data_IF_705792882354
#
_entry.id   IF_705792882354
#
_cell.length_a   1.000
_cell.length_b   1.000
_cell.length_c   1.000
_cell.angle_alpha   90.00
_cell.angle_beta   90.00
_cell.angle_gamma   90.00
#
_symmetry.space_group_name_H-M   'P 1'
#
loop_
_entity.id
_entity.type
_entity.pdbx_description
1 polymer ?
#
# COMPACT_ATOMS: atom_id res chain seq x y z
N UNK A 1 -5.03 -20.40 0.42
CA UNK A 1 -5.79 -19.34 0.76
C UNK A 1 -5.71 -19.48 2.26
N UNK A 2 -5.52 -17.73 2.57
CA UNK A 2 -5.56 -17.88 4.05
C UNK A 2 -6.80 -16.39 3.98
N UNK A 3 -8.00 -17.47 5.19
CA UNK A 3 -9.01 -16.38 6.20
C UNK A 3 -8.16 -15.51 7.43
N UNK A 4 -8.75 -14.67 7.27
CA UNK A 4 -8.51 -13.66 8.99
C UNK A 4 -9.66 -13.32 9.01
N UNK A 5 -9.97 -13.50 10.66
CA UNK A 5 -10.87 -12.42 10.86
C UNK A 5 -10.53 -12.17 12.45
N UNK A 6 -9.70 -11.22 12.87
CA UNK A 6 -9.48 -10.64 13.91
C UNK A 6 -9.85 -9.84 14.83
N UNK A 7 -10.24 -9.51 16.03
CA UNK A 7 -10.07 -8.77 16.91
C UNK A 7 -8.84 -8.71 17.66
N UNK A 8 -8.28 -7.39 18.12
CA UNK A 8 -7.71 -7.17 19.39
C UNK A 8 -7.68 -5.75 20.49
N UNK A 9 -8.08 -5.52 21.47
CA UNK A 9 -7.92 -4.59 22.18
C UNK A 9 -6.54 -3.81 22.20
N UNK A 10 -6.18 -2.85 21.96
CA UNK A 10 -4.89 -1.92 22.57
C UNK A 10 -5.29 -0.85 22.87
N UNK A 11 -5.92 -0.43 24.25
CA UNK A 11 -6.69 0.78 24.59
C UNK A 11 -5.21 2.15 24.48
N UNK A 12 -5.82 2.90 23.31
CA UNK A 12 -7.29 3.19 23.17
C UNK A 12 -7.44 3.09 21.87
N UNK A 13 -6.37 2.15 21.13
CA UNK A 13 -6.43 1.46 19.35
C UNK A 13 -7.13 0.10 19.89
N UNK A 14 -8.04 -0.13 18.77
CA UNK A 14 -8.76 -1.62 17.96
C UNK A 14 -8.52 -2.16 17.36
N UNK A 15 -7.87 -3.37 16.99
CA UNK A 15 -7.53 -3.85 15.71
C UNK A 15 -8.95 -4.76 15.43
N UNK A 16 -9.62 -4.39 14.16
CA UNK A 16 -10.59 -5.20 14.08
C UNK A 16 -11.03 -5.41 12.50
N UNK A 17 -9.74 -7.14 11.88
CA UNK A 17 -9.21 -7.17 10.68
C UNK A 17 -10.17 -8.39 10.16
N UNK A 18 -11.05 -8.32 9.03
CA UNK A 18 -11.40 -9.29 7.94
C UNK A 18 -11.17 -8.96 6.48
N UNK A 19 -10.33 -10.18 5.95
CA UNK A 19 -10.07 -10.16 4.74
C UNK A 19 -9.45 -11.64 4.16
N UNK A 20 -9.59 -12.20 2.90
CA UNK A 20 -8.85 -13.26 2.59
C UNK A 20 -7.94 -13.25 1.99
N UNK A 21 -7.16 -13.82 1.82
CA UNK A 21 -5.47 -13.70 0.50
C UNK A 21 -5.61 -14.69 -0.18
N UNK A 22 -5.60 -14.81 -1.37
CA UNK A 22 -4.79 -16.32 -1.91
C UNK A 22 -3.66 -15.95 -2.85
N UNK A 23 -3.34 -17.30 -2.96
CA UNK A 23 -1.86 -17.05 -3.47
C UNK A 23 -1.45 -15.92 -4.12
N UNK A 24 0.05 -15.28 -3.86
CA UNK A 24 0.30 -13.91 -4.86
C UNK A 24 0.92 -12.92 -4.01
N UNK A 25 0.43 -11.70 -4.00
CA UNK A 25 0.57 -10.77 -3.39
C UNK A 25 -0.15 -9.98 -2.90
N UNK A 26 -0.82 -9.86 -1.73
CA UNK A 26 -1.70 -8.96 -1.36
C UNK A 26 -0.80 -7.70 -0.42
N UNK A 27 -0.92 -6.27 -0.88
CA UNK A 27 -0.37 -5.17 -0.42
C UNK A 27 -1.49 -4.90 1.06
N UNK A 28 -1.21 -4.44 2.12
CA UNK A 28 -1.83 -4.06 3.45
C UNK A 28 -1.30 -2.28 3.22
N UNK A 29 -2.41 -1.50 2.51
CA UNK A 29 -1.89 -0.11 2.07
C UNK A 29 -2.52 0.80 3.41
N UNK A 30 -1.94 1.69 4.35
CA UNK A 30 -2.16 2.54 4.69
C UNK A 30 -1.57 3.57 5.82
N UNK A 31 -2.07 4.55 6.23
CA UNK A 31 -1.42 5.32 6.97
C UNK A 31 -0.39 4.79 8.29
N UNK A 32 1.00 5.35 8.58
CA UNK A 32 1.54 5.10 10.23
C UNK A 32 0.49 4.80 11.17
N UNK A 33 0.97 3.76 11.65
CA UNK A 33 0.45 3.73 13.33
C UNK A 33 -1.20 3.15 12.95
N UNK A 34 -1.73 2.90 11.82
CA UNK A 34 -3.08 2.25 12.00
C UNK A 34 -2.69 0.54 12.16
N UNK A 35 -2.24 0.06 12.22
CA UNK A 35 -2.33 -1.47 12.94
C UNK A 35 -1.16 -2.69 12.17
N UNK A 36 -0.93 -1.96 10.91
CA UNK A 36 -0.35 -3.26 9.74
C UNK A 36 0.51 -4.39 10.30
N UNK A 37 1.78 -3.38 11.14
CA UNK A 37 2.82 -4.31 11.51
C UNK A 37 1.55 -5.36 13.08
N UNK A 38 1.11 -4.52 13.82
CA UNK A 38 0.35 -5.58 15.07
C UNK A 38 -0.53 -6.62 13.98
N UNK A 39 -0.86 -6.60 12.77
CA UNK A 39 -1.81 -7.45 11.94
C UNK A 39 -0.43 -8.81 11.55
N UNK A 40 0.54 -8.41 10.83
CA UNK A 40 1.46 -9.29 10.81
C UNK A 40 2.04 -10.52 11.84
N UNK A 41 2.22 -9.34 13.25
CA UNK A 41 2.10 -10.24 14.26
C UNK A 41 1.28 -11.22 14.84
N UNK A 42 0.22 -10.82 14.56
CA UNK A 42 -0.95 -11.42 15.01
C UNK A 42 -1.34 -12.93 13.97
N UNK A 43 -0.75 -12.81 12.92
CA UNK A 43 -0.78 -13.32 11.60
C UNK A 43 0.08 -15.05 11.43
N UNK A 44 2.11 -14.10 12.30
CA UNK A 44 2.62 -14.72 12.64
C UNK A 44 2.64 -15.63 14.22
N UNK A 45 1.50 -15.07 15.27
CA UNK A 45 1.54 -15.88 16.19
C UNK A 45 2.00 -15.08 17.22
N UNK A 46 2.80 -13.99 17.27
CA UNK A 46 3.94 -13.27 18.01
C UNK A 46 2.94 -12.69 19.03
N UNK A 47 1.74 -11.93 18.85
CA UNK A 47 0.76 -11.36 19.30
C UNK A 47 -0.50 -12.49 19.44
N UNK A 48 -1.11 -12.77 20.33
CA UNK A 48 -2.34 -13.39 20.13
C UNK A 48 -3.63 -12.49 20.67
N UNK A 49 -4.53 -12.90 19.09
CA UNK A 49 -5.87 -11.79 18.95
C UNK A 49 -6.39 -12.38 20.33
N UNK A 50 -7.56 -11.57 20.43
CA UNK A 50 -8.43 -11.58 21.71
C UNK A 50 -9.83 -11.89 21.22
N UNK A 51 -10.27 -11.84 19.80
CA UNK A 51 -11.40 -12.36 19.37
C UNK A 51 -11.16 -13.31 17.80
N UNK A 52 -11.70 -13.87 17.29
CA UNK A 52 -12.08 -14.21 16.14
C UNK A 52 -11.40 -15.57 15.59
N UNK A 53 -10.56 -15.74 14.17
CA UNK A 53 -10.34 -17.22 14.15
C UNK A 53 -9.00 -16.53 12.36
N UNK A 54 -8.18 -17.09 12.23
CA UNK A 54 -7.04 -17.61 11.62
C UNK A 54 -6.84 -19.20 11.12
N UNK A 55 -7.14 -19.11 9.60
CA UNK A 55 -7.24 -20.27 8.90
C UNK A 55 -6.31 -19.99 7.44
N UNK A 56 -5.13 -21.29 7.70
CA UNK A 56 -4.04 -21.00 6.41
C UNK A 56 -4.83 -22.24 5.90
N UNK A 57 -4.87 -22.75 4.70
CA UNK A 57 -4.91 -24.14 3.72
C UNK A 57 -5.64 -24.73 4.44
N UNK A 58 -6.75 -24.37 5.19
CA UNK A 58 -8.15 -25.72 5.83
C UNK A 58 -7.46 -25.45 7.40
N UNK A 59 -6.12 -25.13 7.49
CA UNK A 59 -5.75 -25.17 8.85
C UNK A 59 -6.02 -24.26 10.11
N UNK A 60 -6.56 -23.77 10.90
CA UNK A 60 -7.31 -23.35 12.00
C UNK A 60 -5.78 -23.01 13.04
N UNK A 61 -5.47 -21.75 12.69
CA UNK A 61 -4.01 -21.54 13.53
C UNK A 61 -4.29 -20.55 14.64
N UNK A 62 -5.54 -20.07 14.82
CA UNK A 62 -6.12 -19.79 16.07
C UNK A 62 -7.45 -19.74 15.62
N UNK A 63 -8.55 -19.71 16.78
CA UNK A 63 -9.93 -19.74 16.84
C UNK A 63 -10.45 -19.11 18.62
N UNK A 64 -10.67 -18.53 18.68
CA UNK A 64 -11.16 -17.85 20.06
C UNK A 64 -12.45 -18.83 20.70
N UNK A 65 -13.12 -19.08 19.81
CA UNK A 65 -13.83 -20.12 20.36
C UNK A 65 -13.61 -21.59 20.76
N UNK A 66 -12.69 -22.46 19.68
CA UNK A 66 -12.38 -23.47 19.89
C UNK A 66 -11.31 -23.41 20.97
N UNK A 67 -10.57 -22.44 21.26
CA UNK A 67 -9.27 -22.25 22.37
C UNK A 67 -8.13 -22.78 21.62
N UNK A 68 -7.95 -22.70 20.13
CA UNK A 68 -7.08 -23.10 19.17
C UNK A 68 -6.29 -21.89 19.47
N UNK A 69 -4.85 -22.11 19.56
CA UNK A 69 -3.38 -21.54 19.62
C UNK A 69 -2.17 -21.65 19.32
N UNK A 70 -1.87 -21.97 17.60
CA UNK A 70 -0.33 -21.97 17.44
C UNK A 70 0.75 -21.23 17.43
N UNK A 71 1.58 -21.55 18.54
CA UNK A 71 2.60 -20.81 18.79
C UNK A 71 3.34 -20.46 17.40
N UNK A 72 4.17 -19.10 17.37
CA UNK A 72 4.80 -18.82 16.10
C UNK A 72 5.80 -20.10 15.41
N UNK A 73 6.27 -21.07 16.12
CA UNK A 73 6.95 -21.88 15.55
C UNK A 73 6.40 -23.14 14.85
N UNK A 74 5.52 -23.11 15.20
CA UNK A 74 4.10 -24.19 14.62
C UNK A 74 3.29 -23.68 13.21
N UNK A 75 3.43 -22.56 12.93
CA UNK A 75 3.14 -21.45 11.63
C UNK A 75 4.17 -21.79 10.26
N UNK A 76 4.10 -22.35 9.53
CA UNK A 76 4.77 -22.58 8.82
C UNK A 76 4.92 -20.50 7.81
N UNK A 77 5.49 -19.83 8.95
CA UNK A 77 5.32 -18.45 8.29
C UNK A 77 6.72 -18.08 8.10
N UNK A 78 7.14 -17.58 6.96
CA UNK A 78 8.61 -16.48 6.77
C UNK A 78 7.87 -15.31 6.95
N UNK A 79 8.98 -14.35 8.29
CA UNK A 79 8.52 -12.97 8.39
C UNK A 79 10.01 -12.23 8.08
N UNK A 80 9.91 -10.92 7.42
CA UNK A 80 10.80 -10.20 7.05
C UNK A 80 10.57 -9.03 7.88
N UNK A 81 10.84 -8.61 9.20
CA UNK A 81 10.80 -7.35 10.11
C UNK A 81 11.71 -6.05 9.33
N UNK A 82 10.49 -5.12 9.30
CA UNK A 82 11.08 -3.66 9.05
C UNK A 82 12.85 -3.49 9.35
N UNK A 83 13.31 -3.68 10.41
CA UNK A 83 14.51 -3.76 10.67
C UNK A 83 15.68 -4.97 9.95
N UNK A 84 15.17 -5.88 9.20
CA UNK A 84 15.80 -7.26 9.19
C UNK A 84 16.23 -7.92 10.33
N UNK A 85 15.90 -7.52 11.86
CA UNK A 85 16.14 -8.43 12.80
C UNK A 85 17.28 -9.70 12.66
N UNK A 86 18.34 -9.34 11.42
CA UNK A 86 19.24 -10.42 11.64
C UNK A 86 20.42 -10.38 13.20
N UNK A 87 21.11 -11.44 13.08
CA UNK A 87 21.39 -11.82 14.30
C UNK A 87 23.04 -11.33 14.35
N UNK A 88 23.66 -10.51 14.98
CA UNK A 88 24.30 -9.73 14.94
C UNK A 88 25.57 -10.26 15.37
N UNK A 89 25.61 -11.70 15.60
CA UNK A 89 26.50 -12.40 16.51
C UNK A 89 26.51 -13.79 15.35
N UNK A 90 25.80 -13.96 14.40
CA UNK A 90 25.68 -14.96 13.41
C UNK A 90 26.62 -14.54 12.13
N UNK A 91 27.08 -15.30 11.34
CA UNK A 91 27.30 -14.78 9.71
C UNK A 91 26.12 -14.75 9.19
N UNK A 92 26.76 -14.32 7.50
CA UNK A 92 25.65 -14.70 6.52
C UNK A 92 25.27 -15.83 6.70
N UNK A 93 25.82 -16.93 6.37
CA UNK A 93 25.51 -18.26 6.39
C UNK A 93 24.53 -18.93 7.88
N UNK A 94 25.37 -18.82 8.46
CA UNK A 94 24.72 -18.88 9.56
C UNK A 94 22.99 -18.05 10.01
N UNK A 95 22.76 -17.44 9.40
CA UNK A 95 21.53 -16.25 9.57
C UNK A 95 20.80 -16.83 8.61
N UNK A 96 21.44 -17.62 7.47
CA UNK A 96 20.30 -17.97 6.35
C UNK A 96 19.83 -19.77 7.19
N UNK A 97 21.00 -20.10 7.52
CA UNK A 97 20.80 -21.70 7.93
C UNK A 97 20.03 -21.67 9.34
N UNK A 98 19.62 -20.60 10.05
CA UNK A 98 18.89 -20.46 11.30
C UNK A 98 17.63 -21.39 11.59
N UNK A 99 17.06 -21.22 10.55
CA UNK A 99 15.51 -22.06 10.49
C UNK A 99 15.54 -23.22 10.12
N UNK A 100 17.20 -24.40 9.65
CA UNK A 100 16.76 -25.23 9.38
C UNK A 100 17.91 -26.09 10.64
N UNK A 101 17.33 -26.04 11.45
CA UNK A 101 17.93 -26.79 13.05
C UNK A 101 17.23 -28.26 12.78
N UNK A 102 18.21 -29.20 13.20
CA UNK A 102 17.99 -30.58 13.03
C UNK A 102 17.99 -31.39 11.43
N UNK A 103 18.21 -30.72 10.45
CA UNK A 103 18.68 -31.28 9.58
C UNK A 103 20.08 -31.88 9.46
N UNK A 104 20.55 -32.54 8.76
CA UNK A 104 22.52 -32.68 8.19
C UNK A 104 22.96 -32.05 7.75
N UNK A 105 24.20 -31.85 8.32
CA UNK A 105 25.08 -30.76 7.68
C UNK A 105 24.99 -30.52 6.48
N UNK A 106 25.20 -31.58 5.49
CA UNK A 106 25.37 -31.58 4.30
C UNK A 106 23.99 -30.87 3.65
N UNK A 107 23.09 -30.95 3.67
CA UNK A 107 21.69 -30.56 3.60
C UNK A 107 21.81 -29.17 3.73
N UNK A 108 22.19 -28.54 5.46
CA UNK A 108 21.91 -27.33 5.63
C UNK A 108 23.03 -26.38 4.30
N UNK A 109 24.32 -27.34 3.98
CA UNK A 109 25.08 -26.36 3.37
C UNK A 109 25.09 -26.41 1.76
N UNK A 110 24.04 -27.27 1.65
CA UNK A 110 23.35 -27.08 0.15
C UNK A 110 22.24 -26.12 0.03
N UNK A 111 21.83 -25.85 0.88
CA UNK A 111 20.67 -25.33 0.81
C UNK A 111 20.87 -23.78 1.35
N UNK A 112 21.81 -23.79 2.24
CA UNK A 112 22.34 -22.18 1.85
C UNK A 112 23.08 -21.79 0.81
N UNK A 113 24.24 -22.69 0.49
CA UNK A 113 24.50 -22.46 -1.27
C UNK A 113 24.07 -21.78 -2.31
N UNK A 114 22.90 -22.60 -2.69
CA UNK A 114 21.44 -22.60 -3.43
C UNK A 114 21.09 -20.85 -3.25
N UNK A 115 20.91 -21.14 -1.59
CA UNK A 115 20.28 -19.13 -0.90
C UNK A 115 20.93 -18.18 -1.46
N UNK A 116 22.14 -18.10 -1.10
CA UNK A 116 23.40 -16.93 -1.57
C UNK A 116 23.43 -17.17 -2.76
N UNK A 117 23.47 -18.26 -4.24
CA UNK A 117 23.63 -17.72 -5.24
C UNK A 117 21.70 -16.93 -6.21
N UNK A 118 20.90 -17.16 -5.09
CA UNK A 118 19.80 -17.07 -5.30
C UNK A 118 19.85 -15.33 -5.24
N UNK A 119 20.35 -14.97 -4.05
CA UNK A 119 20.36 -13.40 -3.93
C UNK A 119 21.50 -12.87 -3.90
N UNK A 120 21.97 -13.41 -4.84
CA UNK A 120 23.21 -12.76 -5.71
C UNK A 120 24.32 -12.28 -4.71
N UNK A 121 24.61 -13.03 -3.40
CA UNK A 121 26.48 -13.30 -2.40
C UNK A 121 26.73 -14.64 -1.91
N UNK A 122 27.16 -14.80 -3.46
CA UNK A 122 28.29 -15.55 -3.48
C UNK A 122 29.64 -14.91 -2.66
N UNK A 123 30.03 -15.62 -1.67
CA UNK A 123 31.30 -15.19 -1.38
C UNK A 123 31.48 -14.27 -0.14
N UNK A 124 30.42 -13.70 0.23
CA UNK A 124 29.86 -13.42 1.35
C UNK A 124 29.47 -14.16 2.86
N UNK A 125 29.86 -15.78 2.86
CA UNK A 125 29.51 -16.49 3.70
C UNK A 125 29.73 -16.20 4.83
N UNK A 126 31.07 -16.12 5.18
CA UNK A 126 31.50 -15.68 6.66
C UNK A 126 31.37 -13.80 7.09
N UNK A 127 31.14 -13.12 6.33
CA UNK A 127 30.34 -11.72 6.22
C UNK A 127 29.03 -11.75 7.83
N UNK A 128 29.56 -11.14 8.59
CA UNK A 128 28.98 -10.39 9.75
C UNK A 128 27.54 -9.40 8.76
N UNK A 129 26.20 -9.37 9.86
CA UNK A 129 25.80 -7.94 9.84
C UNK A 129 26.24 -6.96 9.24
N UNK A 130 27.03 -6.51 10.14
CA UNK A 130 27.81 -5.46 10.65
C UNK A 130 28.63 -4.82 9.36
N UNK A 131 29.12 -5.76 8.53
CA UNK A 131 29.92 -5.67 7.17
C UNK A 131 29.31 -5.77 5.93
N UNK A 132 27.73 -5.55 5.91
CA UNK A 132 26.98 -5.58 4.95
C UNK A 132 25.65 -4.26 4.22
N UNK A 133 25.56 -3.87 3.59
CA UNK A 133 24.76 -2.94 3.13
C UNK A 133 23.60 -3.10 3.12
N UNK A 134 22.92 -2.41 3.93
CA UNK A 134 20.99 -1.92 3.57
C UNK A 134 20.23 -3.31 3.08
N UNK A 135 20.14 -3.00 1.31
CA UNK A 135 20.43 -3.92 0.32
C UNK A 135 21.03 -5.14 0.87
N UNK A 136 22.13 -5.28 0.96
CA UNK A 136 22.49 -7.34 1.30
C UNK A 136 22.20 -7.76 2.37
N UNK A 137 21.41 -6.71 3.57
CA UNK A 137 21.37 -7.17 4.84
C UNK A 137 19.31 -7.82 4.16
N UNK A 138 19.06 -6.70 3.68
CA UNK A 138 17.41 -7.24 3.20
C UNK A 138 17.91 -8.43 2.48
N UNK A 139 18.01 -8.90 1.57
CA UNK A 139 18.59 -10.06 0.83
C UNK A 139 18.90 -11.30 1.78
N UNK A 140 19.69 -11.13 2.65
CA UNK A 140 19.99 -11.89 3.60
C UNK A 140 18.69 -12.46 4.78
N UNK A 141 17.96 -11.67 5.47
CA UNK A 141 16.91 -11.69 5.92
C UNK A 141 15.45 -12.08 5.32
N UNK A 142 15.82 -11.83 3.20
CA UNK A 142 14.82 -12.86 2.69
C UNK A 142 15.05 -14.27 3.39
N UNK A 143 16.30 -14.08 2.56
CA UNK A 143 16.87 -15.85 2.18
C UNK A 143 16.28 -16.39 3.50
N UNK A 144 16.66 -15.83 4.40
CA UNK A 144 16.54 -16.65 6.06
C UNK A 144 15.22 -16.75 6.59
N UNK A 145 13.99 -15.84 5.67
CA UNK A 145 12.69 -15.83 5.85
C UNK A 145 12.18 -17.12 5.24
N UNK A 146 12.89 -17.30 3.88
CA UNK A 146 12.12 -18.14 3.00
C UNK A 146 12.50 -19.89 3.00
N UNK A 147 13.83 -19.87 3.61
CA UNK A 147 14.94 -20.96 3.42
C UNK A 147 14.19 -22.36 4.17
N UNK A 148 13.29 -21.85 4.95
CA UNK A 148 11.81 -23.10 5.75
C UNK A 148 10.85 -23.15 4.88
N UNK A 149 10.77 -22.71 3.64
CA UNK A 149 9.65 -22.92 2.52
C UNK A 149 8.39 -22.96 3.13
N UNK A 150 8.07 -21.54 3.50
CA UNK A 150 6.65 -21.03 4.32
C UNK A 150 5.73 -21.60 3.37
N UNK A 151 4.67 -21.61 4.09
CA UNK A 151 3.23 -21.42 3.30
C UNK A 151 2.78 -20.01 3.18
N UNK A 152 3.08 -18.86 4.12
CA UNK A 152 2.57 -17.52 4.14
C UNK A 152 4.30 -16.81 4.35
N UNK A 153 4.33 -15.59 3.64
CA UNK A 153 5.49 -15.01 3.63
C UNK A 153 4.92 -13.26 4.09
N UNK A 154 5.64 -13.10 5.34
CA UNK A 154 5.11 -11.33 5.88
C UNK A 154 6.19 -10.57 5.67
N UNK A 155 5.64 -9.21 5.05
CA UNK A 155 6.89 -8.36 4.73
C UNK A 155 6.26 -7.14 5.58
N UNK A 156 6.99 -6.89 6.45
CA UNK A 156 6.76 -5.50 7.22
C UNK A 156 7.52 -4.22 7.01
N UNK A 157 6.97 -3.66 5.89
CA UNK A 157 7.44 -2.40 5.51
C UNK A 157 9.12 -2.12 5.45
N UNK A 158 9.19 -3.67 4.06
CA UNK A 158 10.55 -3.99 3.57
C UNK A 158 11.19 -3.10 3.30
N UNK A 159 11.16 -1.87 2.46
CA UNK A 159 12.20 -1.20 1.92
C UNK A 159 11.78 0.36 2.83
N UNK A 160 11.43 0.54 3.88
CA UNK A 160 11.10 1.76 4.35
C UNK A 160 12.32 2.64 5.61
N UNK A 161 13.89 1.89 5.44
CA UNK A 161 14.86 1.93 5.61
C UNK A 161 15.80 1.71 4.75
N UNK A 162 15.72 2.38 3.37
CA UNK A 162 16.44 2.11 2.22
C UNK A 162 16.46 3.77 1.25
N UNK A 163 17.92 4.11 0.73
CA UNK A 163 17.41 5.07 0.04
C UNK A 163 16.68 5.31 -1.18
N UNK A 164 15.87 5.92 -1.96
CA UNK A 164 15.22 5.88 -2.96
C UNK A 164 15.78 5.89 -4.19
N UNK A 165 16.93 5.91 -4.17
CA UNK A 165 17.74 5.24 -5.25
C UNK A 165 18.15 3.90 -5.54
N UNK A 166 18.13 3.35 -4.39
CA UNK A 166 18.31 1.69 -4.67
C UNK A 166 16.83 1.22 -4.17
N UNK A 167 16.15 1.63 -3.93
CA UNK A 167 14.92 0.89 -3.63
C UNK A 167 14.08 0.10 -4.74
N UNK A 168 14.39 0.85 -6.04
CA UNK A 168 13.80 0.08 -7.52
C UNK A 168 14.13 -1.27 -7.38
N UNK A 169 15.47 -1.00 -7.35
CA UNK A 169 16.42 -2.76 -7.55
C UNK A 169 16.36 -3.62 -6.63
N UNK A 170 15.47 -2.98 -5.33
CA UNK A 170 15.85 -3.79 -4.46
C UNK A 170 14.06 -4.59 -4.54
N UNK A 171 13.12 -3.91 -5.05
CA UNK A 171 11.84 -4.19 -5.62
C UNK A 171 11.64 -5.04 -6.55
N UNK A 172 12.50 -5.29 -7.85
CA UNK A 172 12.62 -6.01 -8.58
C UNK A 172 13.49 -7.23 -8.16
N UNK A 173 14.44 -6.74 -7.37
CA UNK A 173 14.78 -8.23 -7.02
C UNK A 173 13.72 -8.75 -5.55
N UNK A 174 13.50 -8.46 -5.57
CA UNK A 174 11.84 -9.02 -4.10
C UNK A 174 11.01 -9.41 -4.81
N UNK A 175 10.93 -9.37 -6.10
CA UNK A 175 9.78 -9.54 -7.30
C UNK A 175 10.43 -11.30 -7.93
N UNK A 176 11.58 -10.85 -8.32
CA UNK A 176 12.03 -12.15 -8.74
C UNK A 176 12.16 -13.02 -8.37
N UNK A 177 12.60 -13.01 -6.63
CA UNK A 177 12.99 -14.21 -5.61
C UNK A 177 11.99 -14.52 -5.26
N UNK A 178 10.89 -13.67 -5.01
CA UNK A 178 9.21 -14.14 -4.70
C UNK A 178 8.54 -15.44 -5.83
N UNK A 179 8.82 -14.64 -6.94
CA UNK A 179 8.30 -14.84 -7.86
C UNK A 179 8.65 -16.85 -8.62
N UNK A 180 10.32 -16.46 -8.34
CA UNK A 180 11.00 -17.90 -8.91
C UNK A 180 10.65 -18.90 -7.33
N UNK A 181 10.76 -18.24 -5.96
CA UNK A 181 11.18 -19.28 -5.55
C UNK A 181 9.98 -19.02 -4.14
N UNK A 182 8.95 -18.52 -4.55
CA UNK A 182 7.70 -18.70 -3.56
C UNK A 182 6.26 -18.62 -4.22
N UNK A 183 5.35 -19.79 -3.81
CA UNK A 183 4.34 -19.89 -4.42
C UNK A 183 3.13 -19.83 -3.77
N UNK A 184 3.17 -19.49 -1.93
CA UNK A 184 2.11 -19.46 -1.01
C UNK A 184 1.88 -18.04 -1.26
N UNK A 185 1.23 -17.63 -0.15
CA UNK A 185 -0.09 -16.17 0.19
C UNK A 185 1.59 -15.33 0.60
N UNK A 186 1.41 -13.91 -0.13
CA UNK A 186 2.19 -12.93 0.61
C UNK A 186 1.43 -11.71 1.44
N UNK A 187 1.85 -11.37 1.97
CA UNK A 187 1.36 -9.95 2.82
C UNK A 187 2.32 -9.26 2.72
N UNK A 188 1.78 -7.92 2.22
CA UNK A 188 3.64 -7.20 1.89
C UNK A 188 2.79 -5.83 2.19
N UNK A 189 3.31 -5.35 3.65
CA UNK A 189 3.43 -4.01 4.25
C UNK A 189 3.61 -2.86 4.18
N UNK A 190 2.74 -1.50 3.43
CA UNK A 190 3.72 -0.79 3.28
C UNK A 190 2.22 0.55 3.55
N UNK A 191 3.34 1.78 3.47
CA UNK A 191 2.23 3.42 3.33
C UNK A 191 2.39 4.24 1.86
N UNK A 192 3.38 2.93 1.23
CA UNK A 192 4.11 3.77 -0.04
C UNK A 192 3.14 3.76 -1.41
N UNK A 193 2.22 4.14 -1.95
CA UNK A 193 1.03 3.42 -2.87
C UNK A 193 2.09 2.98 -4.19
N UNK A 194 2.84 3.97 -4.37
CA UNK A 194 3.53 3.34 -5.71
C UNK A 194 4.48 2.26 -5.90
N UNK A 195 5.20 1.56 -4.18
CA UNK A 195 5.49 0.13 -4.35
C UNK A 195 4.36 -0.81 -4.21
N UNK A 196 3.07 -0.46 -3.45
CA UNK A 196 1.63 -1.26 -3.43
C UNK A 196 1.22 -1.48 -4.85
N UNK A 197 1.47 -0.76 -5.85
CA UNK A 197 1.19 -0.64 -7.10
C UNK A 197 2.17 -1.38 -7.99
N UNK A 198 3.31 -1.48 -7.61
CA UNK A 198 4.62 -1.95 -7.95
C UNK A 198 4.60 -3.98 -8.18
N UNK A 199 4.41 -3.88 -6.73
CA UNK A 199 4.42 -5.24 -6.15
C UNK A 199 3.82 -6.19 -5.83
N UNK A 200 2.09 -5.99 -5.63
CA UNK A 200 1.05 -6.46 -5.67
C UNK A 200 0.10 -6.89 -6.67
N UNK A 201 -0.11 -7.92 -6.45
CA UNK A 201 -1.65 -8.26 -7.14
C UNK A 201 -2.99 -7.46 -6.51
N UNK A 202 -3.01 -7.76 -5.29
CA UNK A 202 -4.20 -6.91 -4.69
C UNK A 202 -3.81 -6.17 -3.52
N UNK A 203 -4.95 -4.79 -3.58
CA UNK A 203 -4.59 -4.28 -2.57
C UNK A 203 -6.24 -3.80 -1.10
N UNK A 204 -5.56 -3.54 0.09
CA UNK A 204 -6.37 -4.26 1.01
C UNK A 204 -5.80 -2.40 1.81
N UNK A 205 -7.01 -1.47 1.65
CA UNK A 205 -6.71 -0.41 2.02
C UNK A 205 -7.42 -0.12 3.62
N UNK A 206 -5.90 0.34 4.96
CA UNK A 206 -6.22 -0.03 6.19
C UNK A 206 -6.35 0.83 6.70
N UNK A 207 -6.66 1.63 7.72
CA UNK A 207 -7.08 2.29 8.28
C UNK A 207 -8.27 1.85 9.97
N UNK A 208 -7.34 2.90 11.03
CA UNK A 208 -8.03 3.00 11.91
C UNK A 208 -7.91 1.52 12.72
N UNK A 209 -7.29 0.48 12.13
CA UNK A 209 -7.11 -0.83 12.71
C UNK A 209 -8.46 -1.99 11.95
N UNK A 210 -9.22 -1.26 10.52
CA UNK A 210 -9.84 -1.85 9.83
C UNK A 210 -9.62 -1.85 8.23
N UNK A 211 -9.73 -3.29 7.64
CA UNK A 211 -10.05 -2.72 6.06
C UNK A 211 -11.40 -1.56 5.66
N UNK A 212 -10.71 -0.70 4.65
CA UNK A 212 -12.10 -0.17 4.79
C UNK A 212 -12.48 -0.30 3.13
N UNK A 213 -11.15 -0.77 2.16
CA UNK A 213 -11.65 -1.18 0.81
C UNK A 213 -10.60 -2.39 0.27
N UNK A 214 -11.06 -3.23 -0.42
CA UNK A 214 -10.41 -4.61 -1.05
C UNK A 214 -10.60 -4.75 -2.69
N UNK A 215 -9.46 -5.09 -3.07
CA UNK A 215 -9.89 -5.53 -4.35
C UNK A 215 -8.56 -5.90 -5.44
N UNK A 216 -8.53 -5.89 -6.72
CA UNK A 216 -7.14 -5.79 -7.23
C UNK A 216 -6.78 -4.23 -7.25
N UNK A 217 -5.63 -4.46 -7.31
CA UNK A 217 -4.71 -3.02 -7.18
C UNK A 217 -5.32 -2.03 -7.93
N UNK A 218 -5.17 -2.13 -9.42
CA UNK A 218 -5.35 -1.00 -10.30
C UNK A 218 -6.66 -0.66 -9.90
N UNK A 219 -8.12 -1.13 -9.32
CA UNK A 219 -9.39 -0.80 -9.01
C UNK A 219 -9.45 -0.08 -7.50
N UNK A 220 -8.84 -0.74 -6.55
CA UNK A 220 -9.01 0.14 -4.90
C UNK A 220 -7.98 1.27 -5.39
N UNK A 221 -7.00 2.08 -6.44
CA UNK A 221 -6.48 2.98 -6.27
C UNK A 221 -6.96 3.60 -7.37
N UNK A 222 -7.84 3.12 -8.50
CA UNK A 222 -8.55 4.47 -9.47
C UNK A 222 -9.80 4.68 -8.72
N UNK A 223 -10.36 3.76 -8.33
CA UNK A 223 -12.13 3.94 -7.53
C UNK A 223 -11.86 3.61 -6.29
N UNK A 224 -11.74 4.86 -5.03
CA UNK A 224 -11.91 4.83 -3.61
C UNK A 224 -13.46 4.98 -3.97
N UNK A 225 -13.80 4.01 -2.68
CA UNK A 225 -15.35 4.33 -2.89
C UNK A 225 -15.74 4.87 -1.12
N UNK A 226 -14.65 5.57 -0.90
CA UNK A 226 -14.88 6.42 0.83
C UNK A 226 -13.77 7.85 0.77
N UNK A 227 -13.92 8.68 1.10
CA UNK A 227 -13.50 10.06 1.21
C UNK A 227 -12.06 9.57 1.60
N UNK A 228 -11.94 8.52 3.10
CA UNK A 228 -10.45 7.95 3.90
C UNK A 228 -9.84 7.03 2.99
N UNK A 229 -10.43 6.07 1.99
CA UNK A 229 -9.86 5.86 0.75
C UNK A 229 -9.11 6.51 0.24
N UNK A 230 -10.00 7.89 -0.53
CA UNK A 230 -9.19 8.78 -1.41
C UNK A 230 -8.32 9.44 -1.26
N UNK A 231 -7.98 9.60 0.14
CA UNK A 231 -6.94 10.31 0.99
C UNK A 231 -5.87 9.58 1.19
N UNK A 232 -6.03 8.01 1.21
CA UNK A 232 -4.93 6.88 1.66
C UNK A 232 -4.33 6.66 -0.12
N UNK A 233 -5.16 7.02 -1.01
CA UNK A 233 -4.85 6.63 -2.63
C UNK A 233 -4.54 8.09 -3.44
N UNK A 234 -4.42 8.71 -2.53
CA UNK A 234 -4.05 10.38 -3.21
C UNK A 234 -4.41 11.20 -3.98
N UNK A 235 -6.08 11.06 -4.12
CA UNK A 235 -7.00 12.08 -4.32
C UNK A 235 -7.19 13.13 -3.25
N UNK A 236 -6.22 14.51 -4.00
CA UNK A 236 -6.08 15.70 -3.03
C UNK A 236 -7.56 16.52 -2.64
N UNK A 237 -8.47 16.49 -3.93
CA UNK A 237 -9.48 17.26 -4.12
C UNK A 237 -10.23 16.58 -3.83
N UNK A 238 -11.13 16.53 -2.52
CA UNK A 238 -12.78 15.77 -2.24
C UNK A 238 -13.53 17.25 -1.47
N UNK A 239 -14.57 17.27 -1.92
CA UNK A 239 -15.54 18.16 -1.52
C UNK A 239 -16.46 17.32 -1.49
N UNK A 240 -18.08 17.70 -0.15
CA UNK A 240 -18.74 16.68 0.08
C UNK A 240 -20.30 17.45 -0.85
N UNK A 241 -21.16 16.60 -1.20
CA UNK A 241 -21.95 16.79 -2.30
C UNK A 241 -23.55 17.11 -0.99
N UNK A 242 -23.50 18.13 -2.06
CA UNK A 242 -25.31 18.40 -1.24
C UNK A 242 -26.40 17.77 -1.89
N UNK A 243 -26.35 17.76 -3.40
CA UNK A 243 -27.80 17.21 -4.23
C UNK A 243 -26.88 16.33 -5.55
N UNK A 244 -28.01 15.36 -5.68
CA UNK A 244 -27.28 14.85 -6.80
C UNK A 244 -28.50 14.23 -8.01
N UNK A 245 -28.19 14.20 -9.25
CA UNK A 245 -29.60 14.23 -9.96
C UNK A 245 -28.90 13.29 -11.06
N UNK A 246 -29.73 12.31 -11.73
CA UNK A 246 -29.37 11.36 -12.99
C UNK A 246 -29.88 12.54 -14.40
N UNK A 247 -29.00 12.44 -15.16
CA UNK A 247 -29.14 13.27 -16.31
C UNK A 247 -28.79 12.34 -17.50
N UNK A 248 -29.48 11.81 -18.00
CA UNK A 248 -29.64 10.96 -19.25
C UNK A 248 -28.93 9.50 -18.99
N UNK A 249 -26.95 9.22 -18.93
CA UNK A 249 -26.01 8.48 -19.06
C UNK A 249 -25.73 9.24 -17.58
N UNK A 250 -25.09 10.33 -17.83
CA UNK A 250 -24.47 10.99 -16.58
C UNK A 250 -25.27 11.46 -15.53
N UNK A 251 -24.15 11.84 -14.32
CA UNK A 251 -24.91 12.38 -12.88
C UNK A 251 -24.64 13.72 -13.28
N UNK A 252 -25.60 14.38 -12.62
CA UNK A 252 -25.14 15.98 -11.63
C UNK A 252 -25.05 16.07 -10.37
N UNK A 253 -23.78 16.64 -9.86
CA UNK A 253 -23.63 16.77 -8.75
C UNK A 253 -23.67 18.19 -8.38
N UNK A 254 -24.38 18.53 -7.44
CA UNK A 254 -23.78 19.72 -6.93
C UNK A 254 -23.20 19.40 -5.32
N UNK A 255 -22.12 20.44 -5.14
CA UNK A 255 -21.18 20.50 -3.94
C UNK A 255 -20.59 21.89 -4.17
N UNK A 256 -20.39 22.76 -2.98
CA UNK A 256 -20.26 23.78 -2.38
C UNK A 256 -21.43 24.73 -3.30
N UNK A 257 -22.30 24.93 -3.83
CA UNK A 257 -23.24 25.86 -5.06
C UNK A 257 -22.55 25.69 -6.15
N UNK A 258 -21.39 24.95 -6.69
CA UNK A 258 -21.17 24.33 -8.54
C UNK A 258 -21.61 22.71 -8.59
N UNK A 259 -22.28 22.88 -9.88
CA UNK A 259 -23.08 21.57 -10.82
C UNK A 259 -22.11 21.09 -11.50
N UNK A 260 -21.75 20.07 -11.06
CA UNK A 260 -20.52 19.30 -11.78
C UNK A 260 -21.08 17.83 -12.47
N UNK A 261 -21.18 17.78 -13.82
CA UNK A 261 -21.63 16.34 -14.68
C UNK A 261 -20.50 15.62 -14.13
N UNK A 262 -20.52 13.96 -14.32
CA UNK A 262 -19.68 12.98 -13.84
C UNK A 262 -20.34 11.55 -14.70
N UNK A 263 -19.28 11.22 -15.37
CA UNK A 263 -19.52 9.95 -16.26
C UNK A 263 -20.22 8.94 -15.66
N UNK A 264 -21.36 8.56 -16.07
CA UNK A 264 -21.57 7.26 -15.57
C UNK A 264 -20.99 6.68 -14.18
N UNK A 265 -21.75 7.15 -13.04
CA UNK A 265 -21.86 6.18 -11.55
C UNK A 265 -22.55 5.45 -11.27
N UNK A 266 -21.84 4.26 -10.74
CA UNK A 266 -22.58 3.64 -9.92
C UNK A 266 -23.31 3.56 -8.68
N UNK A 267 -22.87 4.87 -8.21
CA UNK A 267 -23.35 5.38 -7.09
C UNK A 267 -24.88 6.46 -7.24
N UNK A 268 -25.62 5.67 -6.36
CA UNK A 268 -27.18 6.52 -6.70
C UNK A 268 -27.35 7.63 -5.77
N UNK A 269 -26.68 7.77 -4.99
CA UNK A 269 -26.66 8.78 -3.82
C UNK A 269 -25.19 9.20 -3.34
N UNK A 270 -24.16 9.86 -3.70
CA UNK A 270 -22.71 10.08 -3.50
C UNK A 270 -22.99 10.99 -2.42
N UNK A 271 -22.04 11.05 -1.16
CA UNK A 271 -21.75 11.81 -0.36
C UNK A 271 -20.32 12.91 -0.43
N UNK A 272 -19.51 12.24 -1.38
CA UNK A 272 -18.51 12.79 -1.80
C UNK A 272 -18.31 12.98 -3.39
N UNK A 273 -17.27 13.96 -4.12
CA UNK A 273 -17.41 14.24 -5.31
C UNK A 273 -15.73 14.16 -5.13
N UNK A 274 -14.63 13.78 -5.54
CA UNK A 274 -13.40 13.73 -5.89
C UNK A 274 -12.64 13.69 -7.24
N UNK A 275 -11.22 14.43 -7.38
CA UNK A 275 -10.89 14.41 -8.71
C UNK A 275 -9.14 14.48 -8.20
N UNK A 276 -8.28 13.52 -8.96
CA UNK A 276 -6.74 13.85 -8.54
C UNK A 276 -6.25 15.46 -8.89
N UNK A 277 -5.06 15.74 -8.40
CA UNK A 277 -4.74 17.23 -8.24
C UNK A 277 -4.08 17.38 -10.28
N UNK A 278 -3.55 15.99 -10.78
CA UNK A 278 -2.84 15.88 -11.82
C UNK A 278 -3.91 15.45 -12.94
N UNK A 279 -5.37 15.68 -12.72
CA UNK A 279 -6.91 15.38 -13.89
C UNK A 279 -7.10 16.49 -14.12
N UNK A 280 -7.31 17.69 -13.03
CA UNK A 280 -7.54 19.13 -13.01
C UNK A 280 -6.96 19.77 -14.13
N UNK A 281 -7.72 20.46 -15.47
CA UNK A 281 -6.72 20.93 -16.23
C UNK A 281 -7.12 22.56 -15.79
N UNK A 282 -5.76 23.46 -15.73
CA UNK A 282 -5.43 25.11 -15.78
C UNK A 282 -5.49 25.99 -16.40
N UNK A 283 -6.66 26.80 -17.65
CA UNK A 283 -5.85 27.07 -18.51
C UNK A 283 -6.61 28.95 -18.42
N UNK A 284 -6.27 29.68 -19.21
CA UNK A 284 -6.80 31.03 -19.36
C UNK A 284 -7.80 31.28 -20.21
N UNK A 285 -8.09 30.58 -20.49
CA UNK A 285 -9.65 30.82 -21.56
C UNK A 285 -10.83 29.63 -20.79
N UNK A 286 -11.76 29.87 -20.79
CA UNK A 286 -12.84 29.65 -20.01
C UNK A 286 -13.27 28.44 -21.11
N UNK A 287 -12.99 26.97 -20.86
CA UNK A 287 -13.25 25.98 -21.70
C UNK A 287 -15.42 25.95 -21.71
N UNK A 288 -16.13 25.80 -22.92
CA UNK A 288 -17.69 25.39 -22.85
C UNK A 288 -17.76 23.90 -22.60
N UNK A 289 -17.01 23.33 -21.73
CA UNK A 289 -16.90 22.19 -21.27
C UNK A 289 -18.11 22.78 -19.63
N UNK A 290 -18.84 22.14 -19.19
CA UNK A 290 -20.09 21.99 -18.51
C UNK A 290 -19.11 21.76 -16.96
N UNK A 291 -17.97 21.63 -16.64
CA UNK A 291 -17.53 21.62 -15.84
C UNK A 291 -16.35 22.43 -15.58
N UNK A 292 -16.74 23.73 -15.71
CA UNK A 292 -15.37 24.64 -15.79
C UNK A 292 -15.74 25.88 -14.97
N UNK A 293 -14.89 25.98 -14.12
CA UNK A 293 -15.14 26.89 -12.84
C UNK A 293 -13.87 27.92 -12.71
N UNK A 294 -14.62 29.30 -12.74
CA UNK A 294 -13.58 30.77 -12.81
C UNK A 294 -13.24 30.65 -10.90
N UNK A 295 -11.70 30.75 -11.07
CA UNK A 295 -10.66 31.22 -9.22
C UNK A 295 -9.48 32.07 -10.14
N UNK A 296 -9.00 32.13 -8.63
CA UNK A 296 -7.37 32.76 -8.66
C UNK A 296 -6.63 31.66 -8.22
N UNK A 297 -5.60 31.86 -8.70
CA UNK A 297 -4.21 31.59 -8.57
C UNK A 297 -3.58 31.70 -6.65
N UNK A 298 -3.48 31.08 -5.77
CA UNK A 298 -3.55 31.39 -4.52
C UNK A 298 -2.25 31.34 -3.78
N UNK A 299 -1.82 30.18 -4.26
CA UNK A 299 -0.91 29.17 -3.61
C UNK A 299 0.29 28.64 -5.27
N UNK A 300 1.33 28.86 -5.56
CA UNK A 300 2.33 28.24 -6.23
C UNK A 300 3.56 27.37 -5.88
N UNK A 301 3.49 26.10 -5.87
CA UNK A 301 5.23 25.28 -5.30
C UNK A 301 5.80 24.69 -6.64
N UNK A 302 6.92 25.40 -6.58
CA UNK A 302 8.03 24.86 -7.69
C UNK A 302 8.14 23.04 -7.15
N UNK A 303 8.05 22.27 -7.89
CA UNK A 303 8.62 20.93 -7.77
C UNK A 303 9.61 20.40 -8.79
N UNK A 304 10.31 19.35 -8.44
CA UNK A 304 11.84 19.12 -9.53
C UNK A 304 10.95 18.65 -10.95
N UNK A 305 9.75 18.49 -11.00
CA UNK A 305 9.47 18.12 -12.26
C UNK A 305 7.96 18.52 -12.84
N UNK A 306 7.42 19.15 -12.09
CA UNK A 306 6.20 19.73 -12.00
C UNK A 306 6.07 21.04 -10.84
N UNK A 307 4.52 21.47 -11.50
CA UNK A 307 4.36 22.50 -10.12
C UNK A 307 3.12 22.44 -9.49
N UNK A 308 3.30 22.66 -8.11
CA UNK A 308 1.59 22.18 -7.64
C UNK A 308 0.87 24.21 -7.20
N UNK A 309 -0.09 23.84 -7.94
CA UNK A 309 -0.65 25.09 -7.76
C UNK A 309 -2.16 25.22 -6.52
N UNK A 310 -2.12 25.47 -6.18
CA UNK A 310 -3.78 26.05 -5.04
C UNK A 310 -4.80 27.46 -5.29
N UNK A 311 -5.47 26.92 -6.18
CA UNK A 311 -6.56 27.27 -6.88
C UNK A 311 -7.67 27.98 -5.91
N UNK A 312 -8.43 29.06 -5.42
CA UNK A 312 -9.46 29.32 -4.63
C UNK A 312 -10.84 29.63 -5.88
N UNK A 313 -11.74 28.83 -5.47
CA UNK A 313 -12.70 29.06 -6.57
C UNK A 313 -14.25 28.76 -5.66
N UNK A 314 -14.81 30.01 -6.04
CA UNK A 314 -16.44 30.02 -5.40
C UNK A 314 -16.64 29.15 -3.95
N UNK A 315 -15.80 29.74 -3.11
CA UNK A 315 -15.62 29.05 -1.27
C UNK A 315 -14.92 27.63 -1.27
N UNK A 316 -14.49 27.01 -2.41
CA UNK A 316 -13.50 25.72 -2.82
C UNK A 316 -11.79 26.00 -2.79
N UNK A 317 -10.98 25.30 -2.12
CA UNK A 317 -9.50 25.74 -2.37
C UNK A 317 -9.53 24.01 -3.51
N UNK A 318 -9.08 24.21 -4.61
CA UNK A 318 -8.31 23.04 -5.54
C UNK A 318 -7.10 23.08 -6.15
N UNK A 319 -6.36 22.18 -5.37
CA UNK A 319 -5.32 21.70 -5.40
C UNK A 319 -4.91 20.92 -7.04
N UNK A 320 -4.07 21.62 -7.81
CA UNK A 320 -3.40 21.52 -8.98
C UNK A 320 -2.33 20.62 -9.20
N UNK A 321 -2.12 19.77 -10.16
CA UNK A 321 -0.57 19.36 -10.53
C UNK A 321 -0.68 19.44 -11.95
N UNK A 322 0.36 20.21 -12.51
CA UNK A 322 1.16 20.66 -14.24
C UNK A 322 2.53 19.82 -13.98
N UNK A 323 2.82 18.73 -14.50
CA UNK A 323 4.06 18.12 -15.20
C UNK A 323 4.89 18.89 -16.11
N UNK A 324 5.66 20.23 -16.25
CA UNK A 324 5.93 20.69 -16.79
C UNK A 324 7.35 20.19 -16.97
N UNK A 325 8.57 20.22 -17.98
CA UNK A 325 9.28 18.93 -18.46
C UNK A 325 10.29 20.47 -18.56
N UNK A 326 10.61 21.01 -17.41
CA UNK A 326 12.14 22.52 -17.26
C UNK A 326 11.20 23.92 -17.51
N UNK A 327 10.36 24.10 -18.41
CA UNK A 327 9.71 25.75 -18.46
C UNK A 327 9.49 26.08 -17.53
N UNK A 328 9.71 27.22 -17.25
CA UNK A 328 8.39 28.01 -15.97
C UNK A 328 6.99 28.33 -16.16
N UNK A 329 6.47 28.08 -15.09
CA UNK A 329 5.01 28.44 -15.29
C UNK A 329 4.73 29.54 -16.30
N UNK A 330 3.49 29.33 -16.46
CA UNK A 330 2.87 30.78 -17.15
C UNK A 330 1.94 31.57 -16.17
N UNK A 331 2.00 31.14 -14.91
CA UNK A 331 0.95 31.59 -13.71
C UNK A 331 1.69 32.22 -12.76
N UNK A 332 1.01 33.38 -12.02
CA UNK A 332 1.24 34.21 -11.65
C UNK A 332 0.29 34.38 -9.73
N UNK A 333 1.03 34.58 -9.25
CA UNK A 333 0.15 34.60 -7.63
C UNK A 333 -0.99 35.43 -7.97
N UNK A 334 -2.28 35.24 -7.71
CA UNK A 334 -3.06 36.43 -8.48
C UNK A 334 -4.19 36.15 -9.46
N UNK A 335 -3.16 35.46 -10.63
CA UNK A 335 -3.68 35.50 -11.90
C UNK A 335 -4.96 34.60 -11.89
N UNK A 336 -5.93 35.57 -12.36
CA UNK A 336 -7.49 34.88 -12.40
C UNK A 336 -7.57 33.81 -13.84
N UNK A 337 -8.13 32.56 -13.30
CA UNK A 337 -7.87 31.18 -14.31
C UNK A 337 -9.11 30.41 -14.52
N UNK A 338 -9.17 29.56 -14.98
CA UNK A 338 -9.97 28.43 -15.18
C UNK A 338 -10.02 27.09 -14.85
N UNK A 339 -10.86 26.72 -14.11
CA UNK A 339 -10.61 25.02 -13.95
C UNK A 339 -11.48 24.37 -14.70
N UNK A 340 -11.15 23.48 -15.54
CA UNK A 340 -11.85 22.65 -15.64
C UNK A 340 -11.97 20.61 -15.48
N UNK A 341 -13.10 19.99 -15.04
CA UNK A 341 -13.14 18.76 -14.78
C UNK A 341 -13.17 17.67 -15.65
N UNK A 342 -12.40 17.04 -15.66
CA UNK A 342 -12.94 16.31 -16.86
C UNK A 342 -13.62 15.38 -16.18
N UNK A 343 -14.93 15.14 -16.92
CA UNK A 343 -15.85 14.00 -16.06
C UNK A 343 -16.16 12.75 -16.00
N UNK A 344 -15.22 12.31 -16.99
CA UNK A 344 -14.75 10.74 -16.50
C UNK A 344 -13.57 10.69 -15.62
N UNK A 345 -13.04 11.64 -15.03
CA UNK A 345 -11.80 11.72 -13.93
C UNK A 345 -12.85 12.45 -12.74
N UNK A 346 -13.41 12.13 -12.61
CA UNK A 346 -14.80 13.11 -11.25
C UNK A 346 -14.96 11.52 -10.61
N UNK A 347 -14.56 11.51 -9.50
CA UNK A 347 -15.01 10.03 -8.33
C UNK A 347 -16.00 10.31 -7.71
N UNK A 348 -17.15 9.53 -7.71
CA UNK A 348 -18.39 9.89 -6.92
C UNK A 348 -17.83 8.43 -5.72
N UNK A 349 -18.26 8.66 -4.03
CA UNK A 349 -18.20 7.85 -3.20
C UNK A 349 -19.26 7.99 -2.05
N UNK A 350 -19.34 6.79 -1.43
CA UNK A 350 -20.67 6.62 -0.63
C UNK A 350 -20.72 7.34 0.99
N UNK A 351 -19.11 7.42 1.31
CA UNK A 351 -18.81 7.65 2.70
C UNK A 351 -17.92 9.02 3.16
#
# INVERSE_FOLDING_TARGET
>A
MLEVSLKKSYSPFHLNMSFEADKGITSILGPSGCGKSLTLQALAGIAKPDEGRIVMNGQTWFDSHERVFWKPQQRQVGFLFQNYALFPHLTVSQNIAYGLKGLPKSTVSERVNTWLKTIRLEGFEKRYPSQLSGGQSQRVALARSMITEPQLLLLDEPFSALDQQIRGSLEEDLLRVIGSEFHGVVLFVTHNIEEAYRVSDKILLFNDGKVIQSGERRDVLRIPQSKKAAEIVGCENVFPVTSSKEIGNDTEVESVGHFLQVSRTKISRPVYIGIRSYDVLLTKSKDASFNCLEGTVVQIVEGVNNYSFTISTGGLEVKVEDFMKGSKTNWELGDDCFLTFPKDKLICMEE
#
